data_IF_020074781005
#
_entry.id   IF_020074781005
#
_cell.length_a   1.000
_cell.length_b   1.000
_cell.length_c   1.000
_cell.angle_alpha   90.00
_cell.angle_beta   90.00
_cell.angle_gamma   90.00
#
_symmetry.space_group_name_H-M   'P 1'
#
loop_
_entity.id
_entity.type
_entity.pdbx_description
1 polymer ?
#
# COMPACT_ATOMS: atom_id res chain seq x y z
N UNK A 1 9.55 -55.12 -0.19
CA UNK A 1 9.85 -54.96 -2.17
C UNK A 1 9.29 -55.57 -3.22
N UNK A 2 8.23 -55.18 -3.40
CA UNK A 2 7.70 -55.49 -4.44
C UNK A 2 6.70 -54.29 -5.29
N UNK A 3 6.56 -53.21 -5.12
CA UNK A 3 6.15 -52.02 -5.67
C UNK A 3 6.84 -51.43 -6.26
N UNK A 4 8.10 -51.49 -6.68
CA UNK A 4 8.27 -50.81 -7.70
C UNK A 4 8.29 -50.46 -8.77
N UNK A 5 7.42 -51.90 -10.05
CA UNK A 5 7.40 -52.11 -10.84
C UNK A 5 5.81 -51.78 -11.01
N UNK A 6 4.88 -50.59 -10.38
CA UNK A 6 4.01 -50.26 -10.39
C UNK A 6 4.03 -49.06 -11.05
N UNK A 7 5.06 -47.91 -10.86
CA UNK A 7 5.35 -46.78 -11.16
C UNK A 7 5.93 -47.33 -12.56
N UNK A 8 6.69 -48.05 -13.28
CA UNK A 8 6.81 -47.99 -14.57
C UNK A 8 5.96 -48.35 -15.38
N UNK A 9 4.64 -48.84 -15.06
CA UNK A 9 3.74 -48.93 -16.20
C UNK A 9 2.73 -47.30 -16.13
N UNK A 10 3.27 -46.52 -15.39
CA UNK A 10 2.58 -45.17 -15.66
C UNK A 10 3.00 -44.20 -16.63
N UNK A 11 4.81 -44.32 -16.80
CA UNK A 11 5.75 -43.74 -17.51
C UNK A 11 6.72 -44.86 -18.22
N UNK A 12 5.78 -45.64 -19.10
CA UNK A 12 6.61 -46.49 -19.86
C UNK A 12 7.95 -46.08 -20.45
N UNK A 13 9.14 -46.38 -19.78
CA UNK A 13 10.61 -46.33 -20.98
C UNK A 13 9.99 -47.00 -22.27
N UNK A 14 10.46 -46.55 -23.21
CA UNK A 14 10.15 -47.28 -25.06
C UNK A 14 10.90 -48.87 -24.89
N UNK A 15 11.00 -49.26 -23.66
CA UNK A 15 11.78 -50.76 -24.01
C UNK A 15 11.12 -51.85 -23.69
N UNK A 16 10.33 -52.54 -24.57
CA UNK A 16 9.96 -54.10 -24.25
C UNK A 16 8.58 -54.65 -24.63
N UNK A 17 8.12 -55.15 -25.43
CA UNK A 17 6.87 -55.12 -25.74
C UNK A 17 6.54 -56.32 -25.33
N UNK A 18 7.29 -57.46 -24.30
CA UNK A 18 6.50 -59.01 -24.11
C UNK A 18 6.40 -58.89 -22.68
N UNK A 19 5.26 -58.60 -22.34
CA UNK A 19 4.71 -59.74 -20.96
C UNK A 19 3.21 -59.36 -20.45
N UNK A 20 2.06 -59.60 -22.35
CA UNK A 20 1.01 -59.10 -21.96
C UNK A 20 -0.09 -59.66 -21.19
N UNK A 21 0.22 -60.71 -20.28
CA UNK A 21 -0.73 -61.70 -19.52
C UNK A 21 -0.59 -60.69 -18.02
N UNK A 22 0.92 -60.89 -17.44
CA UNK A 22 1.51 -60.34 -15.87
C UNK A 22 1.64 -58.93 -16.38
N UNK A 23 1.13 -58.27 -17.30
CA UNK A 23 1.66 -56.33 -17.41
C UNK A 23 -0.49 -56.38 -17.24
N UNK A 24 -0.97 -57.60 -17.79
CA UNK A 24 -2.57 -56.90 -17.15
C UNK A 24 -3.54 -57.00 -15.80
N UNK A 25 -2.34 -58.24 -15.23
CA UNK A 25 -2.90 -58.64 -13.60
C UNK A 25 -1.71 -57.36 -12.75
N UNK A 26 -1.01 -56.91 -13.29
CA UNK A 26 -0.05 -56.04 -12.62
C UNK A 26 -0.99 -54.00 -12.96
N UNK A 27 -1.62 -53.98 -14.28
CA UNK A 27 -1.99 -52.44 -14.52
C UNK A 27 -3.46 -52.95 -13.69
N UNK A 28 -4.34 -54.07 -13.73
CA UNK A 28 -5.37 -53.93 -13.06
C UNK A 28 -5.21 -53.91 -11.10
N UNK A 29 -3.88 -54.30 -10.75
CA UNK A 29 -3.58 -53.92 -9.49
C UNK A 29 -3.52 -52.43 -8.74
N UNK A 30 -2.70 -52.19 -10.24
CA UNK A 30 -2.36 -50.38 -9.94
C UNK A 30 -3.52 -49.87 -10.25
N UNK A 31 -4.43 -49.69 -11.17
CA UNK A 31 -5.65 -49.34 -11.07
C UNK A 31 -6.97 -49.30 -9.99
N UNK A 32 -7.06 -50.87 -9.34
CA UNK A 32 -7.74 -51.16 -8.24
C UNK A 32 -7.37 -50.18 -7.30
N UNK A 33 -5.35 -49.79 -6.63
CA UNK A 33 -5.32 -48.75 -5.77
C UNK A 33 -5.37 -47.98 -5.95
N UNK A 34 -5.47 -47.26 -7.27
CA UNK A 34 -4.97 -45.71 -7.75
C UNK A 34 -7.13 -45.25 -7.72
N UNK A 35 -7.70 -46.43 -7.91
CA UNK A 35 -9.25 -45.85 -7.83
C UNK A 35 -9.67 -45.83 -6.20
N UNK A 36 -8.86 -46.86 -5.10
CA UNK A 36 -9.06 -46.83 -3.85
C UNK A 36 -8.37 -45.58 -3.19
N UNK A 37 -7.60 -45.09 -3.66
CA UNK A 37 -7.22 -43.22 -3.19
C UNK A 37 -8.40 -42.18 -3.67
N UNK A 38 -8.97 -42.57 -4.53
CA UNK A 38 -9.95 -41.32 -4.97
C UNK A 38 -11.34 -41.16 -4.37
N UNK A 39 -11.71 -39.80 -4.18
CA UNK A 39 -12.81 -40.17 -3.83
C UNK A 39 -14.19 -39.47 -4.59
N UNK A 40 -15.27 -40.30 -3.76
CA UNK A 40 -16.30 -41.14 -5.18
C UNK A 40 -16.58 -40.11 -6.23
N UNK A 41 -16.90 -38.66 -5.98
CA UNK A 41 -16.96 -38.09 -7.43
C UNK A 41 -16.00 -37.96 -8.31
N UNK A 42 -14.90 -38.35 -8.19
CA UNK A 42 -13.61 -38.35 -9.50
C UNK A 42 -13.99 -39.92 -9.68
N UNK A 43 -13.87 -41.13 -9.15
CA UNK A 43 -14.17 -42.22 -9.01
C UNK A 43 -15.72 -42.64 -10.09
N UNK A 44 -16.68 -42.37 -9.94
CA UNK A 44 -17.63 -42.50 -11.28
C UNK A 44 -17.24 -41.87 -12.69
N UNK A 45 -16.13 -40.89 -12.79
CA UNK A 45 -16.18 -40.71 -13.61
C UNK A 45 -15.14 -40.81 -14.34
N UNK A 46 -13.59 -42.12 -13.81
CA UNK A 46 -12.89 -42.54 -14.33
C UNK A 46 -12.85 -44.04 -13.75
N UNK A 47 -14.19 -44.59 -13.71
CA UNK A 47 -14.68 -46.04 -13.24
C UNK A 47 -14.78 -46.50 -14.69
N UNK A 48 -14.87 -45.94 -15.93
CA UNK A 48 -15.62 -46.07 -17.17
C UNK A 48 -14.50 -46.28 -18.43
N UNK A 49 -13.41 -46.11 -17.53
CA UNK A 49 -11.89 -46.41 -18.40
C UNK A 49 -11.55 -47.74 -18.64
N UNK A 50 -10.78 -48.02 -19.32
CA UNK A 50 -10.59 -49.75 -19.13
C UNK A 50 -9.01 -50.27 -18.37
N UNK A 51 -8.14 -49.15 -18.92
CA UNK A 51 -6.72 -49.32 -18.61
C UNK A 51 -6.23 -47.99 -17.49
N UNK A 52 -5.28 -48.19 -16.66
CA UNK A 52 -4.57 -47.49 -15.53
C UNK A 52 -4.41 -46.43 -15.96
N UNK A 53 -3.61 -46.53 -17.27
CA UNK A 53 -3.00 -45.61 -17.98
C UNK A 53 -4.25 -44.17 -18.58
N UNK A 54 -5.33 -45.08 -18.73
CA UNK A 54 -6.69 -43.42 -19.75
C UNK A 54 -7.00 -43.42 -18.08
N UNK A 55 -7.31 -44.05 -17.04
CA UNK A 55 -7.61 -43.46 -16.02
C UNK A 55 -6.48 -42.11 -15.04
N UNK A 56 -5.11 -42.48 -15.66
CA UNK A 56 -4.29 -41.51 -14.61
C UNK A 56 -4.02 -40.65 -15.89
N UNK A 57 -4.13 -40.68 -17.09
CA UNK A 57 -4.38 -39.24 -18.17
C UNK A 57 -5.13 -38.32 -18.11
N UNK A 58 -6.62 -39.18 -17.83
CA UNK A 58 -7.65 -38.68 -17.32
C UNK A 58 -7.46 -37.12 -16.23
N UNK A 59 -6.74 -37.99 -14.86
CA UNK A 59 -6.89 -37.41 -13.83
C UNK A 59 -5.62 -36.38 -14.24
N UNK A 60 -4.88 -36.46 -14.67
CA UNK A 60 -3.38 -35.84 -15.07
C UNK A 60 -4.11 -34.41 -16.15
N UNK A 61 -5.03 -34.63 -17.07
CA UNK A 61 -5.65 -33.80 -18.15
C UNK A 61 -6.53 -33.11 -16.89
N UNK A 62 -7.65 -33.48 -16.36
CA UNK A 62 -8.22 -32.58 -15.56
C UNK A 62 -7.86 -31.74 -14.16
N UNK A 63 -6.19 -32.11 -13.75
CA UNK A 63 -5.49 -31.72 -12.90
C UNK A 63 -5.04 -29.85 -13.26
N UNK A 64 -4.71 -30.51 -14.36
CA UNK A 64 -3.49 -29.76 -15.40
C UNK A 64 -4.55 -28.51 -16.08
N UNK A 65 -5.58 -28.96 -16.31
CA UNK A 65 -6.81 -27.59 -16.68
C UNK A 65 -7.14 -27.04 -15.05
N UNK A 66 -7.21 -27.98 -14.29
CA UNK A 66 -7.52 -27.32 -12.92
C UNK A 66 -6.45 -25.86 -12.51
N UNK A 67 -5.40 -26.35 -13.14
CA UNK A 67 -4.30 -25.62 -12.63
C UNK A 67 -4.01 -24.61 -13.48
N UNK A 68 -4.31 -25.13 -14.51
CA UNK A 68 -4.34 -23.73 -15.78
C UNK A 68 -5.22 -22.84 -15.34
N UNK A 69 -6.95 -23.06 -14.50
CA UNK A 69 -7.57 -22.08 -14.58
C UNK A 69 -7.44 -21.49 -13.19
N UNK A 70 -6.42 -21.77 -12.76
CA UNK A 70 -5.93 -21.14 -11.05
C UNK A 70 -5.43 -20.49 -11.23
N UNK A 71 -4.25 -21.01 -12.82
CA UNK A 71 -2.91 -19.70 -13.08
C UNK A 71 -3.82 -18.28 -14.13
N UNK A 72 -4.53 -18.96 -14.53
CA UNK A 72 -5.49 -17.68 -15.36
C UNK A 72 -6.17 -16.79 -13.86
N UNK A 73 -6.73 -17.30 -13.17
CA UNK A 73 -7.65 -16.54 -12.26
C UNK A 73 -6.35 -15.77 -11.19
N UNK A 74 -5.38 -16.41 -10.98
CA UNK A 74 -3.85 -15.35 -10.42
C UNK A 74 -3.70 -14.18 -11.80
N UNK A 75 -3.50 -14.55 -12.87
CA UNK A 75 -3.43 -13.27 -13.62
C UNK A 75 -4.33 -12.42 -13.56
N UNK A 76 -5.78 -12.74 -13.46
CA UNK A 76 -6.78 -12.05 -13.73
C UNK A 76 -6.20 -11.24 -12.19
N UNK A 77 -6.31 -11.38 -11.54
CA UNK A 77 -6.10 -10.75 -10.00
C UNK A 77 -5.34 -9.83 -9.96
N UNK A 78 -4.39 -10.51 -10.54
CA UNK A 78 -3.00 -9.55 -10.59
C UNK A 78 -3.20 -8.30 -11.52
N UNK A 79 -4.13 -8.56 -12.40
CA UNK A 79 -4.41 -7.44 -13.56
C UNK A 79 -4.78 -5.96 -12.78
N UNK A 80 -6.12 -6.80 -11.96
CA UNK A 80 -7.53 -6.27 -10.85
C UNK A 80 -6.22 -5.34 -9.57
N UNK A 81 -5.34 -5.77 -9.40
CA UNK A 81 -4.19 -5.79 -8.04
C UNK A 81 -3.72 -4.28 -8.68
N UNK A 82 -3.32 -4.30 -10.10
CA UNK A 82 -2.94 -3.25 -10.60
C UNK A 82 -3.53 -2.29 -11.13
N UNK A 83 -4.61 -2.79 -11.28
CA UNK A 83 -5.69 -1.55 -11.63
C UNK A 83 -6.21 -0.78 -10.79
N UNK A 84 -6.25 -1.43 -9.08
CA UNK A 84 -6.99 -0.56 -7.99
C UNK A 84 -6.07 0.36 -7.62
N UNK A 85 -6.96 1.58 -7.43
CA UNK A 85 -6.54 2.55 -7.26
C UNK A 85 -7.87 3.45 -5.97
N UNK A 86 -7.03 4.42 -5.02
CA UNK A 86 -8.33 5.00 -3.92
C UNK A 86 -8.54 5.71 -5.03
N UNK A 87 -10.22 5.74 -4.96
CA UNK A 87 -10.62 7.39 -5.00
C UNK A 87 -10.35 8.55 -3.90
N UNK A 88 -10.88 9.70 -4.95
CA UNK A 88 -10.65 10.96 -3.53
C UNK A 88 -11.59 10.90 -2.83
N UNK A 89 -12.94 10.50 -2.54
CA UNK A 89 -14.21 10.35 -2.15
C UNK A 89 -13.86 9.15 -1.15
N UNK A 90 -13.10 8.30 -1.45
CA UNK A 90 -12.77 6.69 -0.58
C UNK A 90 -12.04 7.33 0.67
N UNK A 91 -12.59 6.20 2.05
CA UNK A 91 -11.56 6.66 2.88
C UNK A 91 -10.37 5.53 2.70
N UNK A 92 -9.55 6.03 4.07
CA UNK A 92 -8.39 5.16 3.74
C UNK A 92 -8.40 3.70 4.14
N UNK A 93 -9.71 3.86 5.49
CA UNK A 93 -10.11 2.26 5.70
C UNK A 93 -10.62 1.36 4.79
N UNK A 94 -11.50 2.00 3.44
CA UNK A 94 -12.03 1.65 2.91
C UNK A 94 -11.25 0.89 1.75
N UNK A 95 -10.44 1.32 1.12
CA UNK A 95 -9.31 1.33 0.41
C UNK A 95 -8.42 0.24 0.79
N UNK A 96 -8.11 0.14 2.06
CA UNK A 96 -7.03 -0.85 2.79
C UNK A 96 -7.56 -2.09 2.82
N UNK A 97 -9.07 -2.26 3.28
CA UNK A 97 -10.02 -3.18 3.47
C UNK A 97 -9.69 -3.81 1.67
N UNK A 98 -10.39 -3.10 0.80
CA UNK A 98 -9.85 -3.70 -0.40
C UNK A 98 -8.67 -4.50 -0.91
N UNK A 99 -7.86 -3.92 -0.73
CA UNK A 99 -6.51 -4.79 -0.82
C UNK A 99 -6.30 -6.10 0.17
N UNK A 100 -6.15 -5.95 1.17
CA UNK A 100 -6.85 -6.81 2.42
C UNK A 100 -7.77 -8.31 1.80
N UNK A 101 -8.78 -7.88 1.29
CA UNK A 101 -9.56 -8.70 0.87
C UNK A 101 -9.06 -9.38 -0.61
N UNK A 102 -8.08 -8.25 -1.64
CA UNK A 102 -7.52 -9.22 -2.64
C UNK A 102 -6.42 -9.69 -2.02
N UNK A 103 -5.42 -9.57 -1.35
CA UNK A 103 -4.68 -10.66 -0.50
C UNK A 103 -5.09 -11.79 -0.01
N UNK A 104 -6.29 -11.96 0.76
CA UNK A 104 -6.96 -13.06 1.08
C UNK A 104 -7.38 -14.04 -0.21
N UNK A 105 -8.15 -13.40 -1.31
CA UNK A 105 -8.30 -13.80 -2.83
C UNK A 105 -6.63 -14.82 -2.99
N UNK A 106 -5.84 -14.12 -3.27
CA UNK A 106 -4.27 -14.19 -3.73
C UNK A 106 -4.12 -15.23 -2.56
N UNK A 107 -4.19 -15.41 -1.30
CA UNK A 107 -3.75 -16.88 -1.05
C UNK A 107 -4.66 -17.69 -0.81
N UNK A 108 -6.15 -17.75 -1.45
CA UNK A 108 -6.67 -19.02 -1.38
C UNK A 108 -6.72 -19.75 -2.89
N UNK A 109 -5.87 -19.24 -3.68
CA UNK A 109 -5.27 -19.87 -5.25
C UNK A 109 -4.21 -20.13 -4.89
N UNK A 110 -3.17 -20.34 -3.63
CA UNK A 110 -2.00 -20.77 -3.48
C UNK A 110 -0.69 -19.20 -4.23
N UNK A 111 -0.96 -18.39 -3.99
CA UNK A 111 -0.46 -17.22 -4.65
C UNK A 111 -0.12 -16.34 -3.30
N UNK A 112 1.57 -16.08 -3.49
CA UNK A 112 1.32 -15.11 -1.65
C UNK A 112 1.93 -14.15 -2.42
N UNK A 113 0.96 -13.02 -1.64
CA UNK A 113 1.64 -11.53 -2.05
C UNK A 113 2.44 -10.69 -0.90
N UNK A 114 3.47 -10.36 -0.82
CA UNK A 114 4.68 -10.00 -0.30
C UNK A 114 3.84 -8.65 0.53
N UNK A 115 4.42 -8.14 1.78
CA UNK A 115 4.42 -6.92 2.27
C UNK A 115 4.81 -5.79 1.54
N UNK A 116 5.93 -5.90 0.97
CA UNK A 116 6.38 -4.86 0.13
C UNK A 116 5.79 -4.22 -0.67
N UNK A 117 5.42 -5.56 -1.57
CA UNK A 117 4.15 -5.43 -2.45
C UNK A 117 3.03 -4.10 -2.17
N UNK A 118 1.99 -4.87 -1.46
CA UNK A 118 1.44 -4.29 -0.58
C UNK A 118 1.42 -2.72 -0.12
N UNK A 119 2.23 -2.17 0.40
CA UNK A 119 3.09 -0.96 1.07
C UNK A 119 3.52 -0.12 -0.31
N UNK A 120 4.04 -0.67 -1.18
CA UNK A 120 4.43 0.16 -2.36
C UNK A 120 3.17 0.17 -3.44
N UNK A 121 2.40 -0.65 -3.33
CA UNK A 121 0.95 -0.59 -3.73
C UNK A 121 0.33 0.57 -3.49
N UNK A 122 -0.06 0.71 -2.09
CA UNK A 122 -0.50 1.61 -1.40
C UNK A 122 -0.18 2.68 -1.21
N UNK A 123 1.32 3.21 -1.64
CA UNK A 123 2.06 4.50 -1.26
C UNK A 123 1.74 4.93 -2.43
N UNK A 124 1.64 4.10 -3.85
CA UNK A 124 1.53 4.83 -5.37
C UNK A 124 0.18 5.19 -5.90
N UNK A 125 -0.98 4.53 -5.06
CA UNK A 125 -2.35 4.51 -5.54
C UNK A 125 -3.20 5.52 -4.50
N UNK A 126 -2.60 5.97 -3.40
CA UNK A 126 -2.99 7.04 -2.48
C UNK A 126 -3.34 8.34 -3.04
N UNK A 127 -4.03 9.28 -2.71
CA UNK A 127 -4.13 10.54 -3.50
C UNK A 127 -3.04 11.17 -2.67
N UNK A 128 -3.61 12.77 -3.72
CA UNK A 128 -1.99 13.36 -3.49
C UNK A 128 -1.78 14.24 -1.79
N UNK A 129 -2.96 14.20 -1.33
CA UNK A 129 -2.98 14.38 0.03
C UNK A 129 -2.17 13.86 0.59
N UNK A 130 -1.97 12.66 0.85
CA UNK A 130 -0.80 11.98 1.31
C UNK A 130 0.40 12.02 0.62
N UNK A 131 1.09 12.75 0.12
CA UNK A 131 2.24 12.40 -0.37
C UNK A 131 3.58 13.14 0.19
N UNK A 132 3.25 14.08 1.21
CA UNK A 132 3.65 14.36 1.65
C UNK A 132 4.76 13.69 3.03
N UNK A 133 3.55 12.71 3.70
CA UNK A 133 3.69 11.43 4.66
C UNK A 133 4.53 10.80 3.64
N UNK A 134 4.39 10.34 2.64
CA UNK A 134 4.63 9.00 2.15
C UNK A 134 6.71 9.09 1.79
N UNK A 135 6.31 10.59 1.37
CA UNK A 135 7.93 10.96 0.99
C UNK A 135 8.54 10.50 2.01
N UNK A 136 8.52 11.66 3.48
CA UNK A 136 8.60 11.63 4.33
C UNK A 136 8.83 9.33 5.02
N UNK A 137 8.27 8.68 4.87
CA UNK A 137 8.44 7.42 5.39
C UNK A 137 9.35 6.55 4.26
N UNK A 138 9.34 7.32 2.82
CA UNK A 138 10.46 6.59 1.50
C UNK A 138 12.04 7.16 2.26
N UNK A 139 11.80 8.37 2.53
CA UNK A 139 13.11 9.00 3.13
C UNK A 139 13.82 8.34 4.37
N UNK A 140 12.75 8.29 5.23
CA UNK A 140 13.61 7.45 6.81
C UNK A 140 13.55 5.84 6.85
N UNK A 141 12.74 4.85 5.94
CA UNK A 141 12.26 4.05 6.16
C UNK A 141 12.66 2.98 4.78
N UNK A 142 13.62 1.66 5.46
CA UNK A 142 13.24 1.05 4.08
C UNK A 142 12.24 -0.05 4.57
N UNK A 143 11.67 -0.02 3.06
CA UNK A 143 10.14 -0.43 2.52
C UNK A 143 10.22 -1.91 2.74
N UNK A 144 11.52 -2.51 2.52
CA UNK A 144 11.60 -4.25 2.99
C UNK A 144 11.33 -4.51 4.58
N UNK A 145 11.05 -3.28 5.30
CA UNK A 145 11.07 -3.98 6.66
C UNK A 145 9.72 -3.09 6.97
N UNK A 146 8.91 -2.82 6.50
CA UNK A 146 7.84 -2.20 7.15
C UNK A 146 6.45 -3.03 6.47
N UNK A 147 5.75 -3.25 7.59
CA UNK A 147 4.63 -4.35 7.61
C UNK A 147 3.51 -3.44 6.34
N UNK A 148 2.82 -4.12 6.44
CA UNK A 148 1.48 -3.26 5.67
C UNK A 148 0.98 -2.71 6.51
N UNK A 149 0.27 -3.12 7.72
CA UNK A 149 -0.28 -2.71 8.89
C UNK A 149 0.45 -1.24 9.72
N UNK A 150 1.86 -1.27 9.88
CA UNK A 150 2.93 -0.39 10.12
C UNK A 150 2.59 0.88 8.87
N UNK A 151 2.82 0.91 7.66
CA UNK A 151 2.55 1.60 6.65
C UNK A 151 1.06 1.92 6.89
N UNK A 152 0.25 1.51 6.77
CA UNK A 152 -1.63 2.37 7.06
C UNK A 152 -1.49 2.53 8.55
N UNK A 153 -0.74 2.20 9.54
CA UNK A 153 -0.82 2.94 10.94
C UNK A 153 -0.31 4.49 10.26
N UNK A 154 0.91 4.63 9.98
CA UNK A 154 1.35 5.85 10.15
C UNK A 154 0.75 6.88 9.02
N UNK A 155 -0.23 6.33 7.69
CA UNK A 155 -1.02 7.44 7.04
C UNK A 155 -2.54 7.50 7.58
N UNK A 156 -3.14 6.50 8.62
CA UNK A 156 -3.92 6.94 9.48
C UNK A 156 -3.57 8.21 10.63
N UNK A 157 -2.36 8.03 11.22
CA UNK A 157 -2.17 8.83 11.99
C UNK A 157 -1.94 10.41 11.33
N UNK A 158 -1.49 10.46 10.16
CA UNK A 158 -1.47 11.39 9.45
C UNK A 158 -2.86 12.28 9.24
N UNK A 159 -3.79 11.67 8.45
CA UNK A 159 -5.30 11.51 8.71
C UNK A 159 -6.07 12.23 9.65
N UNK A 160 -5.52 11.82 10.68
CA UNK A 160 -6.18 12.10 12.03
C UNK A 160 -5.37 13.52 12.32
N UNK A 161 -3.99 13.99 12.28
CA UNK A 161 -3.43 15.30 12.38
C UNK A 161 -3.99 15.98 11.39
N UNK A 162 -4.16 15.93 10.30
CA UNK A 162 -4.75 16.67 9.18
C UNK A 162 -6.18 17.05 9.30
N UNK A 163 -6.85 16.28 9.85
CA UNK A 163 -8.26 16.32 10.40
C UNK A 163 -8.63 17.27 11.50
N UNK A 164 -7.49 17.64 12.48
CA UNK A 164 -7.26 18.63 13.47
C UNK A 164 -6.91 19.99 12.92
N UNK A 165 -5.80 19.80 12.10
CA UNK A 165 -5.49 21.08 11.55
C UNK A 165 -6.51 21.94 10.67
N UNK A 166 -7.77 21.27 10.15
CA UNK A 166 -8.38 21.62 9.50
C UNK A 166 -9.34 22.55 9.62
N UNK A 167 -9.00 22.93 11.13
CA UNK A 167 -9.91 24.11 11.30
C UNK A 167 -9.53 25.73 11.41
N UNK A 168 -7.79 25.64 11.11
CA UNK A 168 -6.71 26.82 11.24
C UNK A 168 -5.67 27.14 10.12
N UNK A 169 -4.90 26.14 9.80
CA UNK A 169 -3.87 26.88 9.01
C UNK A 169 -3.71 26.56 7.61
N UNK A 170 -4.96 27.04 6.34
CA UNK A 170 -4.73 26.95 5.36
C UNK A 170 -5.48 28.45 4.82
N UNK A 171 -5.52 29.28 5.50
CA UNK A 171 -6.02 30.51 4.59
C UNK A 171 -5.86 31.57 5.73
N UNK A 172 -4.63 31.53 6.24
CA UNK A 172 -3.82 32.71 7.09
C UNK A 172 -2.38 32.52 7.19
N UNK A 173 -1.88 32.53 6.65
CA UNK A 173 -0.39 32.10 6.76
C UNK A 173 0.65 33.08 5.53
N UNK A 174 -0.22 33.44 4.38
CA UNK A 174 0.46 34.20 3.60
C UNK A 174 -0.27 35.32 3.04
N UNK A 175 -0.52 36.56 3.86
CA UNK A 175 -1.05 37.71 3.37
C UNK A 175 0.58 38.07 2.14
N UNK A 176 -0.27 38.84 1.19
CA UNK A 176 0.57 39.61 0.15
C UNK A 176 1.05 40.66 0.44
N UNK A 177 2.53 40.98 0.63
CA UNK A 177 2.59 41.94 1.12
C UNK A 177 2.10 43.46 1.04
N UNK A 178 1.15 43.13 -0.43
CA UNK A 178 0.23 44.06 -0.68
C UNK A 178 -0.70 44.38 0.56
N UNK A 179 -1.20 43.36 0.91
CA UNK A 179 -2.30 43.19 1.91
C UNK A 179 -1.58 43.62 3.96
N UNK A 180 -0.59 43.39 3.35
CA UNK A 180 -0.09 43.79 5.04
C UNK A 180 0.55 45.54 5.06
N UNK A 181 0.66 46.48 4.05
CA UNK A 181 0.88 47.25 3.55
C UNK A 181 -0.72 48.44 3.50
N UNK A 182 -1.80 47.61 3.09
CA UNK A 182 -3.32 48.03 3.49
C UNK A 182 -3.50 48.46 4.99
N UNK A 183 -2.79 47.04 5.35
CA UNK A 183 -3.65 47.21 7.29
C UNK A 183 -2.65 48.12 7.73
N UNK A 184 -1.70 48.29 7.31
CA UNK A 184 -1.02 49.72 8.24
C UNK A 184 -1.36 50.90 7.47
N UNK A 185 -2.05 51.43 6.64
CA UNK A 185 -2.51 52.02 5.83
C UNK A 185 -3.56 52.53 6.41
N UNK A 186 -4.70 51.34 6.64
CA UNK A 186 -6.17 51.14 7.73
C UNK A 186 -6.06 52.30 9.07
N UNK A 187 -5.16 51.00 9.68
CA UNK A 187 -4.46 51.90 11.21
C UNK A 187 -4.28 53.35 11.09
N UNK A 188 -3.75 54.05 10.01
CA UNK A 188 -3.19 55.30 9.94
C UNK A 188 -4.40 56.00 9.59
N UNK A 189 -5.50 55.26 9.21
CA UNK A 189 -6.68 55.75 8.45
C UNK A 189 -8.07 56.15 9.64
N UNK A 190 -8.12 55.31 10.49
CA UNK A 190 -9.46 55.47 11.21
C UNK A 190 -8.45 55.64 12.74
N UNK A 191 -8.69 56.68 13.22
CA UNK A 191 -8.41 57.64 14.85
C UNK A 191 -8.80 59.02 14.92
N UNK A 192 -10.09 58.97 14.07
CA UNK A 192 -10.90 60.10 14.30
C UNK A 192 -12.11 59.92 15.50
N UNK A 193 -11.65 60.19 16.47
CA UNK A 193 -12.64 59.96 17.87
C UNK A 193 -12.19 59.69 19.36
N UNK A 194 -11.70 60.84 20.13
CA UNK A 194 -11.44 61.16 21.16
C UNK A 194 -10.28 60.73 21.85
N UNK A 195 -9.37 61.55 21.68
CA UNK A 195 -8.21 61.62 22.79
C UNK A 195 -8.72 62.15 24.08
N UNK A 196 -8.72 61.25 24.99
CA UNK A 196 -8.55 61.69 26.22
C UNK A 196 -7.23 61.91 27.12
N UNK A 197 -7.22 62.74 27.73
CA UNK A 197 -6.18 63.51 28.31
C UNK A 197 -4.91 62.59 28.96
N UNK A 198 -5.26 61.28 29.61
CA UNK A 198 -4.33 59.82 29.62
C UNK A 198 -3.44 59.25 29.07
N UNK A 199 -3.69 59.63 27.82
CA UNK A 199 -2.95 59.04 26.47
C UNK A 199 -1.63 59.88 26.42
N UNK A 200 -1.77 61.24 26.21
CA UNK A 200 -0.58 62.15 26.39
C UNK A 200 0.69 62.01 27.24
N UNK A 201 0.10 61.22 28.23
CA UNK A 201 1.53 61.50 29.14
C UNK A 201 2.30 60.51 29.18
N UNK A 202 1.77 59.11 28.29
CA UNK A 202 2.17 58.25 28.01
C UNK A 202 3.02 58.09 26.91
N UNK A 203 3.10 59.32 25.59
CA UNK A 203 3.66 59.07 24.63
C UNK A 203 5.07 59.97 25.03
N UNK A 204 4.89 60.77 25.33
CA UNK A 204 5.99 62.11 26.16
C UNK A 204 7.24 61.04 26.58
N UNK A 205 6.97 59.80 28.13
CA UNK A 205 7.72 58.75 27.97
C UNK A 205 8.29 58.19 27.08
N UNK A 206 7.59 57.66 26.49
CA UNK A 206 8.19 56.88 25.62
C UNK A 206 9.41 57.36 24.05
N UNK A 207 8.58 58.51 23.76
CA UNK A 207 9.65 59.24 23.02
C UNK A 207 11.12 60.11 23.72
N UNK A 208 10.93 60.67 25.15
CA UNK A 208 11.90 60.93 25.70
C UNK A 208 12.92 59.17 26.20
N UNK A 209 12.36 58.38 25.99
CA UNK A 209 13.63 57.07 25.82
C UNK A 209 14.31 56.50 24.92
N UNK A 210 12.93 56.94 23.51
CA UNK A 210 13.97 56.48 22.25
C UNK A 210 14.51 57.73 21.78
N UNK A 211 14.64 58.64 21.86
CA UNK A 211 15.33 59.84 21.57
C UNK A 211 17.13 59.94 22.58
N UNK A 212 16.65 58.74 23.41
CA UNK A 212 18.46 58.21 24.37
C UNK A 212 19.31 57.49 23.60
N UNK A 213 18.33 56.21 23.59
CA UNK A 213 18.72 55.54 22.24
C UNK A 213 19.50 55.58 21.03
N UNK A 214 18.82 56.05 20.66
CA UNK A 214 19.15 56.88 19.28
C UNK A 214 20.96 57.91 19.58
N UNK A 215 21.14 58.21 20.23
CA UNK A 215 22.33 59.20 20.62
C UNK A 215 23.41 58.47 21.26
N UNK A 216 22.94 57.17 22.05
CA UNK A 216 23.93 56.24 21.93
C UNK A 216 24.43 55.68 20.66
N UNK A 217 23.44 55.25 19.95
CA UNK A 217 24.07 54.62 18.49
C UNK A 217 25.09 55.53 18.09
N UNK A 218 24.67 56.61 17.83
CA UNK A 218 25.06 57.45 16.67
C UNK A 218 26.47 57.96 17.16
N UNK A 219 26.99 58.02 19.10
CA UNK A 219 28.14 57.84 19.31
C UNK A 219 29.04 57.01 19.52
N UNK A 220 28.14 55.50 19.29
CA UNK A 220 29.29 54.28 19.09
C UNK A 220 29.41 53.95 17.63
N UNK A 221 28.66 54.89 16.67
CA UNK A 221 29.20 55.04 14.83
C UNK A 221 30.13 55.60 14.62
N UNK A 222 29.87 56.78 15.58
CA UNK A 222 31.33 57.83 15.17
C UNK A 222 32.66 57.29 15.90
N UNK A 223 32.69 56.23 16.99
CA UNK A 223 34.04 55.78 17.35
C UNK A 223 34.56 54.47 16.60
N UNK A 224 33.84 54.22 15.76
CA UNK A 224 34.11 52.82 15.17
C UNK A 224 34.34 53.19 13.52
N UNK A 225 34.85 54.21 13.08
CA UNK A 225 35.12 54.92 11.69
C UNK A 225 36.19 56.25 11.88
N UNK A 226 37.47 55.72 13.04
CA UNK A 226 38.01 56.60 12.78
C UNK A 226 39.48 55.05 14.13
N UNK A 227 40.11 54.56 13.53
CA UNK A 227 40.91 53.86 13.30
C UNK A 227 41.28 52.91 12.06
#
# INVERSE_FOLDING_TARGET
MEDQGVWEIMEPSEQGATAVAAAAAKDRKAKAHLLQCLPDDLLRQVARKKTCKEVWDSLKARFVEADRVKEARLQTLKSEFDAVRMKEEESLDQYVGRLTAMSVKYSNLGGTLDDVALVKKLFYTVPERFIIVIIGIEQFYVLKKLSFEEAVGRLKAFEEHTKRGGGGVRGKLLLTQSEWEARQKKSVGEGSGGRTVEDAVREEVVAGTAGKLMRRRRAWESVTRVT
#
